data_IF_634524252305
#
_entry.id   IF_634524252305
#
_cell.length_a   1.000
_cell.length_b   1.000
_cell.length_c   1.000
_cell.angle_alpha   90.00
_cell.angle_beta   90.00
_cell.angle_gamma   90.00
#
_symmetry.space_group_name_H-M   'P 1'
#
loop_
_entity.id
_entity.type
_entity.pdbx_description
1 polymer ?
#
# COMPACT_ATOMS: atom_id res chain seq x y z
N UNK A 1 -19.39 3.65 -17.66
CA UNK A 1 -18.71 5.17 -17.19
C UNK A 1 -17.56 4.84 -16.24
N UNK A 2 -16.34 5.17 -17.19
CA UNK A 2 -14.70 4.57 -16.77
C UNK A 2 -14.63 5.84 -15.71
N UNK A 3 -14.99 6.35 -14.86
CA UNK A 3 -14.08 7.48 -13.84
C UNK A 3 -13.17 7.05 -13.58
N UNK A 4 -12.33 8.36 -13.48
CA UNK A 4 -10.86 8.28 -12.90
C UNK A 4 -10.52 7.65 -11.71
N UNK A 5 -9.90 6.32 -11.73
CA UNK A 5 -9.64 5.05 -11.17
C UNK A 5 -8.68 5.69 -9.92
N UNK A 6 -7.82 6.61 -10.25
CA UNK A 6 -6.73 7.37 -9.40
C UNK A 6 -7.05 7.82 -7.94
N UNK A 7 -8.10 8.01 -7.79
CA UNK A 7 -8.32 8.28 -6.21
C UNK A 7 -8.54 6.67 -5.78
N UNK A 8 -9.72 6.03 -6.16
CA UNK A 8 -9.24 4.35 -5.50
C UNK A 8 -7.76 4.37 -5.31
N UNK A 9 -6.77 3.72 -6.53
CA UNK A 9 -5.64 3.35 -6.15
C UNK A 9 -4.79 4.49 -5.03
N UNK A 10 -5.30 5.42 -4.88
CA UNK A 10 -4.61 6.56 -3.42
C UNK A 10 -5.11 5.84 -2.62
N UNK A 11 -6.11 5.53 -2.52
CA UNK A 11 -6.81 5.34 -1.05
C UNK A 11 -6.82 3.61 -1.11
N UNK A 12 -6.60 2.90 -1.75
CA UNK A 12 -6.38 1.19 -1.52
C UNK A 12 -4.86 1.65 -0.87
N UNK A 13 -3.93 2.27 -1.50
CA UNK A 13 -2.44 2.53 -0.75
C UNK A 13 -2.61 3.01 0.63
N UNK A 14 -3.27 4.26 0.89
CA UNK A 14 -3.34 4.72 2.01
C UNK A 14 -3.50 3.61 3.07
N UNK A 15 -4.91 2.77 2.41
CA UNK A 15 -5.82 1.95 3.75
C UNK A 15 -4.54 0.85 3.96
N UNK A 16 -3.90 0.64 3.09
CA UNK A 16 -3.27 -1.10 2.92
C UNK A 16 -2.12 -0.42 3.87
N UNK A 17 -1.42 0.93 3.59
CA UNK A 17 -0.40 1.26 5.03
C UNK A 17 -0.89 1.86 5.97
N UNK A 18 -2.14 1.98 6.14
CA UNK A 18 -2.83 2.29 7.58
C UNK A 18 -2.80 0.64 8.39
N UNK A 19 -3.23 -0.19 7.49
CA UNK A 19 -3.52 -1.97 7.89
C UNK A 19 -1.73 -2.04 7.97
N UNK A 20 -1.08 -2.12 7.18
CA UNK A 20 -0.12 -2.62 7.89
C UNK A 20 0.48 -2.17 9.57
N UNK A 21 0.81 -1.15 9.25
CA UNK A 21 1.05 -0.39 10.43
C UNK A 21 -0.06 -1.00 12.08
N UNK A 22 -1.23 -0.61 11.63
CA UNK A 22 -2.30 -1.70 12.88
C UNK A 22 -1.79 -2.66 13.11
N UNK A 23 -1.19 -3.78 12.51
CA UNK A 23 -1.20 -4.92 12.39
C UNK A 23 0.31 -5.04 13.44
N UNK A 24 1.80 -4.12 13.44
CA UNK A 24 1.96 -4.30 14.21
C UNK A 24 2.23 -3.21 14.81
N UNK A 25 1.08 -2.70 15.07
CA UNK A 25 1.03 -1.90 16.49
C UNK A 25 1.19 -2.24 18.28
N UNK A 26 2.18 -1.82 18.79
CA UNK A 26 2.41 -2.45 20.47
C UNK A 26 2.89 -3.46 20.05
N UNK A 27 3.45 -4.33 18.88
CA UNK A 27 4.15 -5.79 18.79
C UNK A 27 5.83 -5.50 18.53
N UNK A 28 6.48 -5.85 19.30
CA UNK A 28 7.86 -6.53 19.85
C UNK A 28 8.11 -6.82 18.13
N UNK A 29 9.63 -6.74 17.84
CA UNK A 29 10.61 -7.26 16.91
C UNK A 29 10.48 -8.76 17.02
N UNK A 30 10.91 -9.11 18.43
CA UNK A 30 10.66 -10.72 18.69
C UNK A 30 9.54 -11.45 18.07
N UNK A 31 8.63 -11.03 18.90
CA UNK A 31 7.10 -11.17 18.55
C UNK A 31 6.51 -10.97 16.97
N UNK A 32 6.99 -10.03 16.65
CA UNK A 32 6.84 -10.50 15.07
C UNK A 32 7.17 -11.34 14.46
N UNK A 33 8.78 -12.10 14.58
CA UNK A 33 9.14 -12.49 14.04
C UNK A 33 8.49 -14.13 14.32
N UNK A 34 8.26 -14.58 15.20
CA UNK A 34 7.35 -15.41 15.32
C UNK A 34 5.97 -15.57 15.22
N UNK A 35 5.25 -14.37 14.98
CA UNK A 35 4.08 -14.41 15.04
C UNK A 35 3.45 -14.27 13.06
N UNK A 36 3.75 -15.72 12.41
CA UNK A 36 3.62 -15.64 10.57
C UNK A 36 2.49 -15.05 10.12
N UNK A 37 1.12 -14.86 11.04
CA UNK A 37 0.13 -15.00 11.09
C UNK A 37 -0.11 -12.99 10.74
N UNK A 38 0.82 -12.66 11.49
CA UNK A 38 0.76 -10.68 11.64
C UNK A 38 2.06 -10.82 10.30
N UNK A 39 3.10 -11.40 10.14
CA UNK A 39 3.41 -11.38 8.92
C UNK A 39 3.05 -11.20 7.90
N UNK A 40 1.99 -12.30 7.55
CA UNK A 40 1.10 -12.79 6.11
C UNK A 40 0.30 -11.25 5.99
N UNK A 41 0.01 -10.82 7.05
CA UNK A 41 -1.25 -10.25 6.95
C UNK A 41 -0.38 -8.27 6.13
N UNK A 42 1.18 -7.77 7.31
CA UNK A 42 2.13 -6.88 6.41
C UNK A 42 2.14 -7.40 5.02
N UNK A 43 2.84 -8.49 5.22
CA UNK A 43 2.93 -8.81 3.35
C UNK A 43 1.77 -8.48 2.31
N UNK A 44 0.44 -9.11 2.51
CA UNK A 44 -0.63 -8.53 2.03
C UNK A 44 -0.92 -7.23 1.63
N UNK A 45 -0.46 -6.45 2.59
CA UNK A 45 -0.64 -4.64 2.89
C UNK A 45 0.23 -4.08 1.52
N UNK A 46 1.71 -4.95 1.47
CA UNK A 46 2.60 -4.14 1.07
C UNK A 46 2.53 -4.74 -0.31
N UNK A 47 1.72 -5.92 -0.53
CA UNK A 47 1.42 -6.36 -2.10
C UNK A 47 0.26 -5.22 -2.45
N UNK A 48 -0.69 -4.80 -2.12
CA UNK A 48 -1.87 -3.79 -2.47
C UNK A 48 -1.44 -2.79 -2.80
N UNK A 49 -0.24 -2.14 -1.82
CA UNK A 49 0.07 -0.83 -2.48
C UNK A 49 1.34 -0.87 -3.49
N UNK A 50 2.05 -2.08 -3.63
CA UNK A 50 2.96 -2.01 -4.90
C UNK A 50 1.84 -2.00 -6.18
N UNK A 51 0.76 -2.79 -6.45
CA UNK A 51 -0.13 -3.13 -7.44
C UNK A 51 -0.84 -2.08 -7.36
N UNK A 52 -1.26 -1.29 -6.71
CA UNK A 52 -1.97 -0.05 -6.83
C UNK A 52 -1.20 0.93 -7.23
N UNK A 53 0.29 1.53 -7.06
CA UNK A 53 1.58 2.31 -7.23
C UNK A 53 1.83 1.72 -8.58
N UNK A 54 1.59 0.53 -9.32
CA UNK A 54 2.10 0.05 -10.64
C UNK A 54 0.78 0.83 -11.47
N UNK A 55 -0.28 0.30 -11.65
CA UNK A 55 -1.84 1.37 -12.01
C UNK A 55 -1.49 2.37 -12.06
N UNK A 56 -0.99 3.03 -11.28
CA UNK A 56 -0.71 4.65 -11.00
C UNK A 56 0.14 4.90 -11.96
N UNK A 57 1.47 4.57 -11.77
CA UNK A 57 2.21 4.73 -12.38
C UNK A 57 2.02 4.34 -14.53
N UNK A 58 1.26 3.19 -14.74
CA UNK A 58 0.87 2.89 -16.19
C UNK A 58 0.15 3.68 -16.61
N UNK A 59 -1.26 4.07 -15.88
CA UNK A 59 -2.45 5.09 -16.08
C UNK A 59 -2.27 6.24 -15.76
N UNK A 60 -1.04 6.82 -15.15
CA UNK A 60 -1.17 8.19 -14.79
C UNK A 60 -0.06 9.03 -14.95
N UNK A 61 0.77 8.61 -16.05
CA UNK A 61 1.70 9.64 -16.23
C UNK A 61 2.12 10.99 -15.93
N UNK A 62 1.04 11.65 -15.93
CA UNK A 62 1.24 13.17 -15.70
C UNK A 62 0.77 13.57 -14.46
N UNK A 63 0.32 12.40 -13.45
CA UNK A 63 0.13 12.86 -11.98
C UNK A 63 1.66 12.47 -11.61
N UNK A 64 2.13 11.22 -12.14
CA UNK A 64 3.35 10.99 -11.32
C UNK A 64 5.00 12.10 -11.65
N UNK A 65 4.60 12.24 -12.67
CA UNK A 65 5.56 13.87 -13.13
C UNK A 65 5.28 14.44 -12.43
N UNK A 66 4.17 14.77 -11.70
CA UNK A 66 3.96 16.02 -10.89
C UNK A 66 4.20 16.07 -9.46
N UNK A 67 4.31 14.34 -9.32
CA UNK A 67 4.65 14.38 -7.90
C UNK A 67 6.13 12.98 -7.53
N UNK A 68 6.85 13.45 -8.00
CA UNK A 68 8.28 12.84 -8.45
C UNK A 68 8.59 11.95 -6.88
N UNK A 69 7.95 12.58 -6.07
CA UNK A 69 8.43 12.35 -4.65
C UNK A 69 7.66 10.91 -4.43
N UNK A 70 6.86 10.68 -5.38
CA UNK A 70 6.10 9.44 -4.67
C UNK A 70 6.54 8.12 -5.57
N UNK A 71 7.02 7.45 -5.82
CA UNK A 71 7.67 6.38 -6.82
C UNK A 71 6.60 5.66 -7.72
#
# INVERSE_FOLDING_TARGET
MSGNRLPDYLEHMQQAAADACSFVDGLGKDDFIEDKRTQQAVIMSLIIIGEAATKVMDGYAGFTQAHPEVP
#
